data_IF_692590267179
#
_entry.id   IF_692590267179
#
_cell.length_a   1.000
_cell.length_b   1.000
_cell.length_c   1.000
_cell.angle_alpha   90.00
_cell.angle_beta   90.00
_cell.angle_gamma   90.00
#
_symmetry.space_group_name_H-M   'P 1'
#
loop_
_entity.id
_entity.type
_entity.pdbx_description
1 polymer ?
#
# COMPACT_ATOMS: atom_id res chain seq x y z
N UNK A 1 -17.75 -13.14 40.69
CA UNK A 1 -17.65 -11.44 39.17
C UNK A 1 -16.26 -12.08 38.66
N UNK A 2 -16.46 -12.40 37.41
CA UNK A 2 -15.58 -12.64 36.56
C UNK A 2 -15.21 -11.47 35.82
N UNK A 3 -14.51 -10.40 36.09
CA UNK A 3 -13.53 -9.50 35.48
C UNK A 3 -13.27 -9.85 33.57
N UNK A 4 -15.04 -9.85 33.18
CA UNK A 4 -14.86 -10.05 31.13
C UNK A 4 -13.43 -8.80 31.00
N UNK A 5 -12.59 -8.79 30.68
CA UNK A 5 -11.45 -8.03 29.74
C UNK A 5 -12.77 -8.11 28.33
N UNK A 6 -13.01 -6.79 28.23
CA UNK A 6 -13.20 -6.62 27.00
C UNK A 6 -12.54 -6.42 25.91
N UNK A 7 -12.21 -8.22 25.06
CA UNK A 7 -11.03 -8.03 24.11
C UNK A 7 -11.15 -7.33 22.97
N UNK A 8 -12.31 -6.13 23.00
CA UNK A 8 -13.02 -5.29 21.79
C UNK A 8 -11.63 -4.06 21.49
N UNK A 9 -11.01 -3.69 22.76
CA UNK A 9 -10.48 -2.50 22.91
C UNK A 9 -8.70 -2.75 22.54
N UNK A 10 -8.20 -3.62 21.78
CA UNK A 10 -7.25 -3.40 21.11
C UNK A 10 -7.50 -2.72 19.85
N UNK A 11 -6.63 -1.57 19.96
CA UNK A 11 -6.40 -1.10 18.81
C UNK A 11 -6.01 -1.87 16.98
N UNK A 12 -7.18 -1.73 16.21
CA UNK A 12 -6.92 -2.88 15.37
C UNK A 12 -5.64 -2.23 14.39
N UNK A 13 -5.32 -3.15 13.96
CA UNK A 13 -3.77 -3.34 13.42
C UNK A 13 -3.90 -2.65 11.87
N UNK A 14 -2.82 -1.61 11.43
CA UNK A 14 -2.77 -1.23 10.45
C UNK A 14 -2.62 -1.83 9.05
N UNK A 15 -3.30 -2.12 8.35
CA UNK A 15 -2.91 -2.96 7.06
C UNK A 15 -2.47 -1.98 5.76
N UNK A 16 -1.42 -2.05 5.05
CA UNK A 16 -1.53 -1.41 3.85
C UNK A 16 -1.63 -2.42 2.80
N UNK A 17 -2.85 -2.25 1.98
CA UNK A 17 -3.24 -3.08 0.66
C UNK A 17 -2.52 -2.35 -0.45
N UNK A 18 -1.23 -3.32 -0.69
CA UNK A 18 -0.79 -2.70 -2.08
C UNK A 18 -1.72 -3.81 -3.07
N UNK A 19 -2.59 -3.20 -3.86
CA UNK A 19 -2.85 -4.18 -5.35
C UNK A 19 -3.34 -3.03 -6.76
N UNK A 20 -3.38 -4.34 -7.59
CA UNK A 20 -3.44 -3.19 -9.27
C UNK A 20 -4.40 -2.89 -9.25
N UNK A 21 -4.74 -1.51 -9.70
CA UNK A 21 -5.99 -0.81 -10.67
C UNK A 21 -6.25 -0.96 -11.93
N UNK A 22 -6.15 -1.98 -12.54
CA UNK A 22 -6.01 -2.24 -14.10
C UNK A 22 -7.40 -1.73 -14.57
N UNK A 23 -8.04 -2.62 -13.94
CA UNK A 23 -9.48 -2.65 -14.46
C UNK A 23 -10.48 -2.71 -13.48
N UNK A 24 -11.68 -2.90 -13.70
CA UNK A 24 -12.76 -2.76 -12.61
C UNK A 24 -13.03 -4.12 -11.93
N UNK A 25 -12.58 -5.55 -12.49
CA UNK A 25 -12.62 -6.42 -11.29
C UNK A 25 -11.72 -6.67 -10.58
N UNK A 26 -10.30 -5.71 -11.04
CA UNK A 26 -9.37 -6.03 -9.58
C UNK A 26 -10.17 -4.78 -9.05
N UNK A 27 -10.45 -4.07 -9.10
CA UNK A 27 -11.06 -2.81 -8.85
C UNK A 27 -12.21 -3.15 -7.39
N UNK A 28 -12.85 -4.14 -7.74
CA UNK A 28 -14.08 -4.44 -7.36
C UNK A 28 -13.45 -5.92 -6.34
N UNK A 29 -12.83 -6.41 -6.61
CA UNK A 29 -11.88 -7.50 -5.77
C UNK A 29 -11.18 -7.08 -4.80
N UNK A 30 -10.28 -5.58 -5.18
CA UNK A 30 -9.80 -5.20 -3.95
C UNK A 30 -10.73 -4.63 -2.79
N UNK A 31 -11.79 -4.14 -3.47
CA UNK A 31 -12.75 -3.25 -2.50
C UNK A 31 -13.46 -4.08 -1.49
N UNK A 32 -14.10 -5.74 -1.89
CA UNK A 32 -14.81 -6.58 -1.24
C UNK A 32 -13.63 -7.00 -0.51
N UNK A 33 -12.62 -7.72 -0.74
CA UNK A 33 -11.57 -7.90 -0.04
C UNK A 33 -11.13 -7.03 1.27
N UNK A 34 -11.35 -5.82 0.84
CA UNK A 34 -11.17 -4.45 2.15
C UNK A 34 -12.17 -4.54 2.85
N UNK A 35 -13.57 -4.56 2.59
CA UNK A 35 -14.74 -4.75 3.48
C UNK A 35 -14.33 -6.08 4.35
N UNK A 36 -14.13 -7.30 4.23
CA UNK A 36 -13.85 -8.11 4.95
C UNK A 36 -12.98 -8.14 5.64
N UNK A 37 -11.35 -8.23 4.96
CA UNK A 37 -10.44 -7.87 5.97
C UNK A 37 -10.61 -6.15 7.22
N UNK A 38 -11.62 -5.29 6.83
CA UNK A 38 -11.35 -4.58 7.90
C UNK A 38 -12.46 -4.74 9.41
N UNK A 39 -12.90 -5.90 9.03
CA UNK A 39 -13.28 -6.63 10.42
C UNK A 39 -12.37 -6.99 11.15
N UNK A 40 -10.84 -7.34 10.79
CA UNK A 40 -9.81 -7.64 11.62
C UNK A 40 -9.18 -6.72 12.01
N UNK A 41 -8.45 -5.16 10.34
CA UNK A 41 -7.63 -4.61 11.00
C UNK A 41 -8.08 -2.99 9.94
N UNK A 42 -7.52 -2.07 10.56
CA UNK A 42 -7.89 -0.81 9.55
C UNK A 42 -6.99 -0.85 8.32
N UNK A 43 -7.84 -0.91 7.12
CA UNK A 43 -7.23 -1.01 6.26
C UNK A 43 -6.75 0.43 5.57
N UNK A 44 -5.26 0.67 4.88
CA UNK A 44 -5.17 1.63 3.94
C UNK A 44 -5.38 1.00 2.71
N UNK A 45 -6.21 1.36 1.59
CA UNK A 45 -6.06 0.96 0.42
C UNK A 45 -5.80 2.41 -0.85
N UNK A 46 -4.83 2.23 -1.48
CA UNK A 46 -4.46 3.50 -1.98
C UNK A 46 -5.55 4.15 -2.80
N UNK A 47 -5.70 2.90 -3.38
CA UNK A 47 -7.00 3.43 -4.52
C UNK A 47 -8.36 4.30 -3.84
N UNK A 48 -8.64 3.91 -2.82
CA UNK A 48 -10.14 4.56 -2.26
C UNK A 48 -9.27 5.72 -1.20
N UNK A 49 -8.09 5.35 -0.27
CA UNK A 49 -7.98 6.65 0.65
C UNK A 49 -6.98 7.51 0.20
N UNK A 50 -6.47 7.52 -1.21
CA UNK A 50 -5.31 8.03 -2.03
C UNK A 50 -6.48 9.09 -2.56
N UNK A 51 -5.64 10.14 -2.98
CA UNK A 51 -6.14 11.66 -3.95
C UNK A 51 -7.34 10.69 -4.86
N UNK A 52 -8.40 12.11 -4.75
CA UNK A 52 -9.11 12.32 -6.23
C UNK A 52 -8.33 12.84 -6.63
N UNK A 53 -7.86 12.54 -7.83
CA UNK A 53 -7.34 12.84 -9.31
C UNK A 53 -7.46 14.51 -9.61
N UNK A 54 -8.94 14.57 -9.65
CA UNK A 54 -9.64 16.06 -10.13
C UNK A 54 -9.65 17.03 -9.02
N UNK A 55 -10.17 16.92 -8.28
CA UNK A 55 -9.75 17.71 -6.75
C UNK A 55 -8.60 17.93 -6.63
N UNK A 56 -7.48 16.95 -6.62
CA UNK A 56 -6.06 17.50 -6.50
C UNK A 56 -5.78 18.27 -7.33
N UNK A 57 -5.74 18.28 -8.82
CA UNK A 57 -5.85 19.33 -10.06
C UNK A 57 -6.54 20.31 -9.91
N UNK A 58 -7.82 20.42 -9.47
CA UNK A 58 -8.45 21.78 -9.26
C UNK A 58 -7.85 22.38 -8.13
N UNK A 59 -7.63 21.82 -7.32
CA UNK A 59 -6.40 22.63 -6.26
C UNK A 59 -5.15 23.29 -6.64
N UNK A 60 -4.68 22.64 -7.05
CA UNK A 60 -3.01 22.88 -7.59
C UNK A 60 -3.14 23.64 -8.76
N UNK A 61 -4.18 23.69 -9.66
CA UNK A 61 -4.41 24.85 -10.75
C UNK A 61 -4.63 26.13 -10.19
N UNK A 62 -5.16 26.44 -9.20
CA UNK A 62 -5.58 27.58 -8.22
C UNK A 62 -4.23 27.97 -7.93
N UNK A 63 -3.14 27.25 -7.88
CA UNK A 63 -1.98 27.67 -6.53
C UNK A 63 -0.21 27.88 -7.34
N UNK A 64 -0.37 26.47 -8.45
CA UNK A 64 0.96 26.80 -9.26
C UNK A 64 0.78 26.70 -10.37
N UNK A 65 1.50 27.36 -11.21
CA UNK A 65 1.56 26.94 -12.74
C UNK A 65 1.05 26.00 -13.37
N UNK A 66 0.34 25.58 -14.32
CA UNK A 66 -0.39 24.59 -14.90
C UNK A 66 0.65 23.65 -15.35
N UNK A 67 1.79 23.79 -15.66
CA UNK A 67 3.10 22.86 -16.10
C UNK A 67 3.62 22.29 -15.11
N UNK A 68 3.26 22.42 -13.41
CA UNK A 68 4.22 22.39 -12.61
C UNK A 68 2.66 21.31 -11.92
N UNK A 69 1.81 21.26 -12.58
CA UNK A 69 0.37 20.29 -11.40
C UNK A 69 0.44 19.15 -11.21
N UNK A 70 0.85 17.94 -12.54
CA UNK A 70 1.11 16.77 -13.41
C UNK A 70 2.29 16.36 -11.98
N UNK A 71 2.87 16.94 -12.01
CA UNK A 71 4.45 16.40 -11.50
C UNK A 71 4.71 16.88 -9.98
N UNK A 72 3.81 17.47 -10.19
CA UNK A 72 3.50 17.81 -8.37
C UNK A 72 2.14 16.71 -7.71
N UNK A 73 0.82 16.57 -8.35
CA UNK A 73 0.45 15.70 -8.47
C UNK A 73 1.38 14.04 -8.29
N UNK A 74 1.82 14.08 -8.93
CA UNK A 74 2.59 12.90 -8.74
C UNK A 74 3.22 12.18 -7.65
N UNK A 75 4.07 13.50 -7.26
CA UNK A 75 4.77 13.60 -6.07
C UNK A 75 4.21 13.42 -5.04
N UNK A 76 2.82 14.03 -4.91
CA UNK A 76 1.87 14.02 -3.63
C UNK A 76 1.82 12.60 -3.28
N UNK A 77 1.09 12.29 -4.56
CA UNK A 77 0.83 10.56 -4.38
C UNK A 77 2.12 9.35 -4.09
N UNK A 78 3.21 9.69 -4.80
CA UNK A 78 4.51 8.68 -4.23
C UNK A 78 4.47 8.98 -2.89
N UNK A 79 4.50 10.36 -2.24
CA UNK A 79 4.78 10.54 -0.79
C UNK A 79 3.59 9.91 0.12
N UNK A 80 2.38 10.06 -0.50
CA UNK A 80 1.16 9.66 0.20
C UNK A 80 1.63 8.07 1.05
N UNK A 81 1.68 7.48 -0.46
CA UNK A 81 1.43 5.98 -0.16
C UNK A 81 2.59 5.48 0.95
N UNK A 82 3.83 5.79 -0.40
CA UNK A 82 5.49 5.21 0.57
C UNK A 82 5.28 5.89 1.38
N UNK A 83 5.63 7.47 1.73
CA UNK A 83 6.26 8.27 2.53
C UNK A 83 4.69 8.12 3.91
N UNK A 84 3.76 7.94 3.77
CA UNK A 84 3.00 7.83 5.13
C UNK A 84 2.23 7.01 5.28
N UNK A 85 1.18 6.44 4.51
CA UNK A 85 0.69 5.37 4.70
C UNK A 85 1.22 3.94 4.74
N UNK A 86 2.18 3.71 4.17
CA UNK A 86 2.81 2.35 4.37
C UNK A 86 3.93 2.37 5.37
N UNK A 87 4.70 3.64 6.18
CA UNK A 87 5.17 3.97 7.06
C UNK A 87 4.36 3.84 8.32
N UNK A 88 2.97 4.15 8.55
CA UNK A 88 2.34 3.62 9.62
C UNK A 88 1.84 2.52 9.61
N UNK A 89 2.07 1.54 8.85
CA UNK A 89 1.48 0.02 8.62
C UNK A 89 2.03 -0.71 9.22
N UNK A 90 1.35 -1.65 9.87
CA UNK A 90 1.82 -2.80 10.85
C UNK A 90 2.26 -3.83 9.94
N UNK A 91 1.98 -3.61 9.10
CA UNK A 91 1.85 -4.42 7.84
C UNK A 91 1.48 -4.55 6.44
N UNK A 92 2.34 -5.05 5.49
CA UNK A 92 1.65 -4.66 3.88
C UNK A 92 1.62 -6.07 3.43
N UNK A 93 0.31 -5.68 2.86
CA UNK A 93 -0.46 -7.30 2.04
C UNK A 93 -0.38 -6.79 0.85
N UNK A 94 0.00 -7.27 -0.23
CA UNK A 94 0.57 -7.39 -1.90
C UNK A 94 -0.11 -8.28 -2.46
N UNK A 95 -1.40 -8.03 -3.37
CA UNK A 95 -1.44 -8.90 -4.60
C UNK A 95 -0.85 -9.07 -5.49
N UNK A 96 0.13 -10.44 -6.26
CA UNK A 96 0.69 -10.90 -6.63
C UNK A 96 0.23 -11.40 -8.35
N UNK A 97 -0.99 -11.26 -8.66
CA UNK A 97 -1.37 -11.74 -9.56
C UNK A 97 -0.75 -11.48 -11.10
N UNK A 98 -0.99 -12.11 -12.00
CA UNK A 98 -0.38 -11.77 -13.14
C UNK A 98 -1.40 -10.91 -14.20
N UNK A 99 -1.03 -9.94 -15.11
CA UNK A 99 0.52 -9.26 -14.86
C UNK A 99 0.75 -8.74 -13.97
N UNK A 100 1.71 -8.91 -13.45
CA UNK A 100 2.46 -7.96 -12.27
C UNK A 100 2.37 -6.57 -12.52
N UNK A 101 2.11 -5.95 -11.26
CA UNK A 101 2.47 -4.71 -11.16
C UNK A 101 3.55 -4.01 -10.80
N UNK A 102 3.64 -2.66 -11.66
CA UNK A 102 5.42 -2.30 -11.14
C UNK A 102 5.11 -1.24 -9.86
N UNK A 103 4.32 -1.23 -9.35
CA UNK A 103 3.65 0.17 -8.55
C UNK A 103 3.58 -1.19 -7.37
N UNK A 104 2.90 -2.06 -7.08
CA UNK A 104 2.83 -2.94 -6.29
C UNK A 104 4.31 -3.81 -5.99
N UNK A 105 5.21 -3.90 -6.85
CA UNK A 105 6.29 -4.55 -6.72
C UNK A 105 7.24 -3.70 -6.16
N UNK A 106 7.19 -2.07 -6.54
CA UNK A 106 8.46 -1.00 -5.68
C UNK A 106 7.55 -0.99 -4.11
N UNK A 107 6.06 -1.68 -3.77
CA UNK A 107 5.46 -1.07 -2.74
C UNK A 107 5.75 -2.47 -1.82
N UNK A 108 5.84 -3.29 -1.97
CA UNK A 108 6.71 -4.27 -1.77
C UNK A 108 8.08 -4.27 -0.78
N UNK A 109 8.90 -3.75 -2.11
CA UNK A 109 10.40 -3.77 -2.01
C UNK A 109 10.23 -2.54 -0.85
N UNK A 110 9.88 -1.42 -1.12
CA UNK A 110 9.67 -0.36 0.00
C UNK A 110 9.04 -0.87 1.86
N UNK A 111 8.35 -2.00 1.50
CA UNK A 111 7.44 -2.19 3.20
C UNK A 111 9.25 -3.36 3.48
N UNK A 112 9.85 -3.81 2.72
CA UNK A 112 11.11 -4.85 2.76
C UNK A 112 12.13 -3.82 3.47
N UNK A 113 12.13 -2.84 3.07
CA UNK A 113 13.42 -1.80 3.23
C UNK A 113 13.44 -1.22 4.82
N UNK A 114 11.88 -0.91 4.45
CA UNK A 114 10.64 -0.31 6.12
C UNK A 114 11.62 -1.09 7.46
N UNK A 115 11.47 -2.83 6.86
CA UNK A 115 10.95 -4.06 7.84
C UNK A 115 9.82 -3.97 8.34
N UNK A 116 8.86 -3.97 7.14
CA UNK A 116 7.49 -3.85 7.30
C UNK A 116 7.10 -4.92 7.00
N UNK A 117 6.48 -5.94 7.94
CA UNK A 117 5.66 -7.22 7.23
C UNK A 117 5.29 -7.27 6.49
N UNK A 118 5.79 -8.35 5.08
CA UNK A 118 4.93 -8.43 4.17
C UNK A 118 3.90 -9.84 3.85
N UNK A 119 3.04 -9.69 3.48
CA UNK A 119 2.25 -10.61 2.91
C UNK A 119 1.86 -11.09 1.64
N UNK A 120 2.14 -11.53 0.68
CA UNK A 120 1.61 -11.79 -0.80
C UNK A 120 0.54 -13.07 -0.95
N UNK A 121 -0.40 -12.37 -1.83
CA UNK A 121 -1.45 -13.49 -2.15
C UNK A 121 -1.40 -13.51 -3.55
N UNK A 122 -2.15 -14.69 -3.72
CA UNK A 122 -2.15 -14.89 -5.76
C UNK A 122 -3.81 -15.77 -5.66
N UNK A 123 -4.44 -15.16 -6.43
CA UNK A 123 -5.52 -16.01 -6.64
C UNK A 123 -5.64 -16.77 -8.28
N UNK A 124 -4.62 -16.47 -9.34
CA UNK A 124 -4.54 -16.45 -10.81
C UNK A 124 -4.20 -18.56 -10.68
N UNK A 125 -5.57 -18.44 -11.28
CA UNK A 125 -5.61 -20.10 -11.23
C UNK A 125 -4.85 -20.51 -12.88
N UNK A 126 -4.27 -20.15 -13.40
CA UNK A 126 -3.95 -20.22 -14.90
C UNK A 126 -2.71 -19.74 -14.85
N UNK A 127 -0.90 -20.25 -14.08
CA UNK A 127 -0.15 -19.41 -14.49
C UNK A 127 0.46 -20.25 -15.18
N UNK A 128 1.56 -19.62 -17.00
CA UNK A 128 1.89 -20.36 -17.75
C UNK A 128 3.17 -21.39 -17.37
N UNK A 129 3.67 -20.49 -16.17
CA UNK A 129 5.08 -20.89 -15.43
C UNK A 129 4.80 -21.70 -14.45
N UNK A 130 5.50 -23.07 -13.90
CA UNK A 130 5.45 -23.20 -12.69
C UNK A 130 4.33 -25.05 -12.98
N UNK A 131 5.15 -26.01 -12.32
CA UNK A 131 5.24 -27.39 -12.52
C UNK A 131 4.69 -27.21 -10.73
N UNK A 132 3.72 -28.36 -10.32
CA UNK A 132 3.67 -28.47 -9.19
C UNK A 132 4.60 -29.10 -7.93
N UNK A 133 6.16 -28.83 -8.26
CA UNK A 133 6.79 -28.88 -7.51
C UNK A 133 7.91 -27.47 -6.91
N UNK A 134 7.49 -26.56 -7.76
CA UNK A 134 7.93 -24.95 -7.87
C UNK A 134 7.20 -24.26 -6.60
N UNK A 135 7.80 -23.60 -5.59
CA UNK A 135 7.15 -22.88 -4.29
C UNK A 135 6.52 -21.97 -5.03
N UNK A 136 7.48 -20.89 -6.13
CA UNK A 136 6.92 -20.14 -6.12
C UNK A 136 5.63 -20.06 -7.45
N UNK A 137 5.38 -21.35 -7.89
CA UNK A 137 3.78 -21.26 -8.87
C UNK A 137 4.11 -20.60 -10.03
N UNK A 138 5.16 -20.37 -10.44
CA UNK A 138 4.87 -19.21 -11.68
C UNK A 138 4.42 -18.31 -11.99
N UNK A 139 4.37 -17.56 -10.65
CA UNK A 139 4.90 -15.82 -10.34
C UNK A 139 6.20 -15.37 -10.89
N UNK A 140 5.86 -13.88 -11.24
CA UNK A 140 7.23 -13.82 -10.99
C UNK A 140 8.09 -13.83 -9.61
N UNK A 141 9.04 -14.13 -9.67
CA UNK A 141 9.74 -14.76 -8.11
C UNK A 141 10.24 -14.15 -7.45
N UNK A 142 11.04 -12.25 -8.01
CA UNK A 142 11.46 -11.53 -7.65
C UNK A 142 10.62 -10.96 -6.61
N UNK A 143 9.46 -10.47 -6.81
CA UNK A 143 8.42 -10.34 -5.83
C UNK A 143 7.77 -10.97 -4.71
N UNK A 144 8.17 -11.89 -5.21
CA UNK A 144 7.27 -12.97 -4.17
C UNK A 144 8.70 -13.13 -3.08
N UNK A 145 10.01 -13.09 -3.59
CA UNK A 145 11.19 -13.44 -2.48
C UNK A 145 11.25 -12.03 -1.62
N UNK A 146 10.74 -11.16 -2.14
CA UNK A 146 10.31 -9.78 -0.98
C UNK A 146 9.20 -10.40 -0.20
N UNK A 147 8.54 -11.10 0.45
CA UNK A 147 7.71 -11.61 1.22
C UNK A 147 7.76 -12.62 2.29
N UNK A 148 7.20 -12.14 3.67
CA UNK A 148 7.65 -12.87 4.46
C UNK A 148 6.53 -14.59 4.47
N UNK A 149 5.79 -13.89 3.77
CA UNK A 149 4.62 -15.07 3.85
C UNK A 149 3.70 -15.19 2.37
N UNK A 150 3.56 -16.21 1.41
CA UNK A 150 2.95 -16.24 0.46
C UNK A 150 2.02 -16.69 0.27
N UNK A 151 0.47 -16.70 -0.27
CA UNK A 151 -0.41 -17.28 -0.04
C UNK A 151 -0.80 -17.40 -1.19
N UNK A 152 -1.32 -18.93 -1.39
CA UNK A 152 -1.19 -19.40 -3.18
C UNK A 152 -2.80 -19.55 -2.75
N UNK A 153 -3.53 -18.69 -2.77
CA UNK A 153 -5.36 -19.11 -3.39
C UNK A 153 -5.53 -19.35 -4.03
N UNK A 154 -6.22 -20.72 -4.26
CA UNK A 154 -7.13 -21.34 -5.27
C UNK A 154 -9.17 -21.30 -4.78
N UNK A 155 -9.55 -20.36 -5.35
CA UNK A 155 -10.98 -20.23 -5.04
C UNK A 155 -11.83 -21.42 -5.60
N UNK A 156 -12.81 -21.71 -5.17
CA UNK A 156 -14.13 -22.48 -5.98
C UNK A 156 -13.83 -22.15 -6.54
N UNK A 157 -13.90 -23.45 -7.80
CA UNK A 157 -14.38 -23.88 -9.65
C UNK A 157 -15.43 -23.51 -9.95
N UNK A 158 -16.45 -22.44 -8.99
CA UNK A 158 -17.48 -22.43 -9.09
C UNK A 158 -17.75 -20.82 -9.45
N UNK A 159 -17.00 -20.04 -9.14
CA UNK A 159 -16.82 -18.11 -9.23
C UNK A 159 -17.98 -18.07 -7.62
N UNK A 160 -17.72 -19.08 -6.56
CA UNK A 160 -18.66 -17.97 -5.31
C UNK A 160 -17.50 -17.38 -4.84
N UNK A 161 -17.80 -15.70 -5.57
CA UNK A 161 -16.93 -14.54 -4.65
C UNK A 161 -16.72 -14.48 -3.40
N UNK A 162 -18.07 -14.03 -2.53
CA UNK A 162 -18.06 -13.76 -1.35
C UNK A 162 -17.47 -15.15 -0.34
N UNK A 163 -17.87 -15.75 -0.24
CA UNK A 163 -17.27 -17.50 0.25
C UNK A 163 -15.60 -17.43 0.51
N UNK A 164 -15.29 -17.28 -0.57
CA UNK A 164 -13.64 -17.06 -1.06
C UNK A 164 -13.33 -15.67 -0.86
N UNK A 165 -13.81 -14.76 -0.85
CA UNK A 165 -12.89 -13.69 -0.26
C UNK A 165 -12.87 -13.49 1.36
N UNK A 166 -14.02 -14.40 1.69
CA UNK A 166 -14.20 -14.15 3.19
C UNK A 166 -12.97 -15.65 4.12
N UNK A 167 -12.91 -16.29 3.25
CA UNK A 167 -11.49 -17.21 3.39
C UNK A 167 -10.11 -16.72 3.35
N UNK A 168 -10.11 -16.26 2.14
CA UNK A 168 -8.66 -15.58 1.73
C UNK A 168 -8.37 -14.25 3.08
N UNK A 169 -9.61 -13.34 2.98
CA UNK A 169 -9.22 -12.29 4.54
C UNK A 169 -9.02 -13.19 5.79
N UNK A 170 -9.29 -14.30 6.28
CA UNK A 170 -9.25 -15.18 7.13
C UNK A 170 -7.94 -15.93 7.42
N UNK A 171 -7.55 -16.21 6.03
CA UNK A 171 -6.22 -16.93 5.53
C UNK A 171 -4.69 -16.06 6.39
N UNK A 172 -5.41 -14.24 6.17
CA UNK A 172 -4.41 -13.20 5.48
C UNK A 172 -4.67 -13.01 7.11
N UNK A 173 -5.47 -13.02 7.72
CA UNK A 173 -5.58 -12.74 9.54
C UNK A 173 -4.84 -13.59 10.38
N UNK A 174 -4.96 -15.27 9.96
CA UNK A 174 -3.97 -15.81 10.69
C UNK A 174 -2.72 -15.82 10.19
N UNK A 175 -1.99 -15.42 9.21
CA UNK A 175 -1.18 -15.16 8.46
C UNK A 175 -0.24 -13.82 9.21
N UNK A 176 -0.70 -12.92 9.25
CA UNK A 176 -0.43 -11.79 9.90
C UNK A 176 -0.14 -11.49 11.45
N UNK A 177 -1.07 -12.33 11.98
CA UNK A 177 -0.86 -12.80 13.69
C UNK A 177 0.62 -13.95 13.57
N UNK A 178 1.24 -14.63 13.06
CA UNK A 178 2.26 -15.14 12.87
C UNK A 178 3.52 -14.20 12.62
N UNK A 179 3.57 -13.51 11.66
CA UNK A 179 4.61 -12.50 11.05
C UNK A 179 4.78 -11.60 11.92
N UNK A 180 3.68 -10.64 12.37
CA UNK A 180 3.82 -9.20 13.31
C UNK A 180 4.40 -10.25 15.11
N UNK A 181 4.17 -11.28 15.15
CA UNK A 181 5.02 -11.68 16.42
C UNK A 181 6.43 -11.86 16.26
N UNK A 182 6.81 -12.30 15.13
CA UNK A 182 8.17 -12.68 15.00
C UNK A 182 9.10 -11.57 14.44
N UNK A 183 8.03 -10.47 13.94
CA UNK A 183 8.69 -9.00 13.80
C UNK A 183 9.42 -8.32 15.35
N UNK A 184 8.14 -8.84 16.05
CA UNK A 184 8.34 -7.95 17.61
C UNK A 184 9.76 -8.17 18.27
N UNK A 185 10.25 -9.50 18.22
CA UNK A 185 11.45 -9.85 18.97
C UNK A 185 12.61 -9.18 18.12
N UNK A 186 12.76 -8.73 16.92
CA UNK A 186 13.86 -8.17 16.81
C UNK A 186 13.76 -7.19 15.28
N UNK A 187 13.09 -6.43 15.63
CA UNK A 187 14.01 -4.84 14.54
C UNK A 187 15.36 -4.77 14.51
N UNK A 188 16.01 -4.91 13.07
CA UNK A 188 16.96 -4.28 13.21
C UNK A 188 17.86 -3.01 12.41
N UNK A 189 18.30 -2.43 13.77
CA UNK A 189 18.22 -1.28 13.98
C UNK A 189 18.56 -0.60 12.27
N UNK A 190 17.60 0.53 12.33
CA UNK A 190 18.05 1.57 11.09
C UNK A 190 19.57 1.58 10.78
N UNK A 191 19.14 1.34 9.09
CA UNK A 191 20.15 1.56 7.90
C UNK A 191 19.10 2.56 7.51
N UNK A 192 19.23 3.89 7.76
CA UNK A 192 18.43 4.97 7.25
C UNK A 192 19.12 5.38 5.93
N UNK A 193 18.82 5.69 4.82
CA UNK A 193 19.44 5.88 3.65
C UNK A 193 18.59 6.31 2.39
N UNK A 194 17.43 5.75 2.38
CA UNK A 194 16.34 6.39 0.99
C UNK A 194 15.01 6.08 1.72
N UNK A 195 14.35 5.64 2.05
CA UNK A 195 13.10 5.82 2.83
C UNK A 195 12.70 6.98 3.88
N UNK A 196 13.62 6.98 4.90
CA UNK A 196 14.10 8.12 6.09
C UNK A 196 13.69 9.63 5.21
N UNK A 197 13.95 9.72 3.94
CA UNK A 197 14.05 11.04 3.46
C UNK A 197 12.72 11.15 2.99
N UNK A 198 11.58 10.37 2.54
CA UNK A 198 10.97 9.88 1.87
C UNK A 198 9.74 10.02 2.51
N UNK A 199 9.54 9.33 3.90
CA UNK A 199 8.98 9.21 5.26
C UNK A 199 9.17 10.80 5.87
N UNK A 200 10.10 11.32 5.82
CA UNK A 200 10.39 12.78 6.48
C UNK A 200 9.06 13.40 5.69
N UNK A 201 9.21 13.44 4.60
CA UNK A 201 8.71 14.28 3.41
C UNK A 201 6.74 14.07 3.56
N UNK A 202 7.10 12.73 3.65
CA UNK A 202 4.93 12.36 3.51
C UNK A 202 5.02 12.88 5.20
N UNK A 203 5.60 12.68 6.01
CA UNK A 203 4.98 13.56 7.15
C UNK A 203 4.95 14.52 7.32
N UNK A 204 5.83 15.36 6.90
CA UNK A 204 5.63 16.81 6.67
C UNK A 204 4.46 17.54 6.13
N UNK A 205 4.10 16.66 4.90
CA UNK A 205 2.84 16.92 4.23
C UNK A 205 1.44 16.55 4.81
N UNK A 206 1.69 15.33 5.06
CA UNK A 206 -0.14 14.71 5.72
C UNK A 206 -0.15 14.77 7.50
N UNK A 207 0.67 14.31 7.95
CA UNK A 207 0.96 14.42 9.53
C UNK A 207 -0.40 15.95 10.15
N UNK A 208 -1.61 15.34 11.02
CA UNK A 208 -2.59 15.75 11.60
C UNK A 208 -3.24 16.50 10.14
N UNK A 209 -3.74 15.71 8.70
CA UNK A 209 -4.72 16.64 8.12
C UNK A 209 -5.47 15.36 8.40
N UNK A 210 -7.14 15.43 9.14
CA UNK A 210 -7.96 14.40 9.33
C UNK A 210 -8.44 13.81 8.00
N UNK A 211 -8.90 14.83 7.23
CA UNK A 211 -9.69 14.78 5.77
C UNK A 211 -8.77 14.85 4.94
N UNK A 212 -8.07 14.25 3.84
CA UNK A 212 -7.51 14.26 2.90
C UNK A 212 -7.92 14.00 1.57
N UNK A 213 -9.39 14.21 1.63
CA UNK A 213 -10.41 14.59 0.37
C UNK A 213 -10.93 15.39 0.56
N UNK A 214 -11.57 16.50 1.57
CA UNK A 214 -11.64 17.77 1.95
C UNK A 214 -11.01 18.53 0.89
N UNK A 215 -11.49 19.72 0.62
CA UNK A 215 -10.84 20.66 -0.44
C UNK A 215 -10.05 21.53 0.97
N UNK A 216 -10.22 21.92 1.98
CA UNK A 216 -9.44 22.53 3.13
C UNK A 216 -8.48 21.41 3.25
N UNK A 217 -8.06 20.37 3.44
CA UNK A 217 -6.99 18.85 3.62
C UNK A 217 -6.03 19.16 2.27
N UNK A 218 -6.63 19.28 0.99
CA UNK A 218 -6.18 18.93 -0.20
C UNK A 218 -5.25 20.76 0.05
N UNK A 219 -5.41 21.63 0.08
CA UNK A 219 -5.04 22.82 0.09
C UNK A 219 -4.23 23.17 0.85
N UNK A 220 -4.29 22.23 2.31
CA UNK A 220 -2.74 22.26 3.28
C UNK A 220 -1.96 22.22 3.04
N UNK A 221 -2.23 20.12 2.48
CA UNK A 221 -1.05 19.83 1.71
C UNK A 221 -0.59 20.25 0.68
N UNK A 222 -0.92 21.07 -0.32
CA UNK A 222 -0.43 21.59 -1.28
C UNK A 222 0.35 22.74 -0.92
N UNK A 223 0.05 23.49 0.37
CA UNK A 223 0.85 24.39 0.53
C UNK A 223 1.86 24.48 1.74
N UNK A 224 1.95 23.39 2.01
CA UNK A 224 2.55 22.55 2.83
C UNK A 224 4.16 22.09 1.88
N UNK A 225 3.26 21.68 1.12
CA UNK A 225 4.10 21.40 -0.35
C UNK A 225 4.88 22.16 -0.90
N UNK A 226 4.14 23.56 -0.81
CA UNK A 226 5.29 24.42 -1.81
C UNK A 226 5.81 25.50 -1.00
N UNK A 227 5.83 25.40 -0.20
CA UNK A 227 6.75 26.12 1.03
C UNK A 227 7.87 24.98 1.50
N UNK A 228 7.66 23.52 1.50
CA UNK A 228 8.99 22.80 1.93
C UNK A 228 9.58 22.24 0.65
N UNK A 229 9.14 22.50 -0.35
CA UNK A 229 9.63 21.73 -1.49
C UNK A 229 11.42 22.39 -2.26
N UNK A 230 12.05 23.13 -1.71
CA UNK A 230 13.24 23.24 -1.98
C UNK A 230 14.44 22.95 -0.92
N UNK A 231 13.49 22.92 0.95
CA UNK A 231 14.31 22.10 1.72
C UNK A 231 14.25 20.49 1.47
N UNK A 232 13.16 20.05 0.30
CA UNK A 232 13.32 18.40 -0.03
C UNK A 232 14.40 17.71 -0.59
N UNK A 233 15.11 18.97 -1.59
CA UNK A 233 16.08 18.67 -1.91
C UNK A 233 16.29 17.67 -3.25
N UNK A 234 17.21 16.87 -2.16
CA UNK A 234 17.51 15.37 -3.22
C UNK A 234 16.58 14.33 -2.17
N UNK A 235 15.49 14.54 -1.66
CA UNK A 235 14.78 13.92 -1.21
C UNK A 235 13.54 13.21 -2.00
N UNK A 236 13.87 14.48 -3.78
CA UNK A 236 12.46 14.46 -4.05
C UNK A 236 12.50 13.23 -5.33
N UNK A 237 11.62 12.58 -5.23
CA UNK A 237 11.86 11.88 -6.95
C UNK A 237 12.32 12.59 -7.69
N UNK A 238 13.38 12.07 -8.54
CA UNK A 238 14.16 12.64 -9.81
C UNK A 238 13.38 12.85 -10.79
N UNK A 239 13.81 14.02 -11.58
CA UNK A 239 12.71 14.46 -12.32
C UNK A 239 13.21 13.68 -13.74
N UNK A 240 12.02 13.38 -14.14
CA UNK A 240 12.50 12.46 -15.77
C UNK A 240 12.49 13.63 -17.17
N UNK A 241 13.52 13.59 -17.08
CA UNK A 241 13.93 14.11 -18.52
C UNK A 241 13.58 13.41 -19.67
N UNK A 242 11.84 14.17 -20.72
CA UNK A 242 11.76 14.05 -21.56
C UNK A 242 12.18 14.00 -22.94
N UNK A 243 13.00 13.20 -23.77
CA UNK A 243 13.56 13.59 -24.82
C UNK A 243 12.30 12.53 -25.72
N UNK A 244 11.46 14.26 -26.60
CA UNK A 244 10.76 13.54 -27.26
C UNK A 244 11.78 13.19 -29.26
N UNK A 245 11.55 12.15 -29.18
CA UNK A 245 11.82 11.85 -30.80
C UNK A 245 10.93 12.40 -31.99
#
# INVERSE_FOLDING_TARGET
>A
MESGINIFDMEKKRLYFAAPMFNLADTYFNAALTEELENYFTVELPQRDGFEFSKLHDVLETIVAKEKVENIANHLIYYLDIGFLLTQSDFCLARLDEPSDPGVDIEVMAAKELKIPRIGYRTDVRTPYGSCGNEVRGAHFFTQYNCDVLINFTGSKTGKTKEDIGKLAHLIYKSSREIISKYRGNLPHKNVNLTAGTQYVGHALFRGIDDLHSETGLREVVRRYTKLKEAFGSMRPGEIGIVNC
#
